data_IF_280526275038
#
_entry.id   IF_280526275038
#
_cell.length_a   1.000
_cell.length_b   1.000
_cell.length_c   1.000
_cell.angle_alpha   90.00
_cell.angle_beta   90.00
_cell.angle_gamma   90.00
#
_symmetry.space_group_name_H-M   'P 1'
#
loop_
_entity.id
_entity.type
_entity.pdbx_description
1 polymer ?
2 polymer ?
3 non-polymer ?
4 water ?
#
# COMPACT_ATOMS: atom_id res chain seq x y z
N UNK A 1 -1.13 14.26 -12.73
CA UNK A 1 -1.81 15.58 -12.64
C UNK A 1 -3.27 15.44 -13.09
N UNK A 2 -3.46 15.15 -14.37
CA UNK A 2 -4.80 14.97 -14.88
C UNK A 2 -5.33 13.64 -14.40
N UNK A 3 -4.49 12.92 -13.65
CA UNK A 3 -4.87 11.61 -13.13
C UNK A 3 -5.62 11.70 -11.80
N UNK A 4 -6.93 11.89 -11.90
CA UNK A 4 -7.78 11.95 -10.73
C UNK A 4 -9.18 11.50 -11.15
N UNK A 5 -9.82 10.73 -10.29
CA UNK A 5 -11.17 10.23 -10.54
C UNK A 5 -12.12 11.43 -10.51
N UNK A 6 -12.97 11.56 -11.53
CA UNK A 6 -13.87 12.72 -11.49
C UNK A 6 -14.92 12.70 -10.37
N UNK A 7 -15.33 11.50 -9.96
CA UNK A 7 -16.37 11.36 -8.95
C UNK A 7 -15.94 11.63 -7.50
N UNK A 8 -14.77 11.12 -7.11
CA UNK A 8 -14.28 11.32 -5.75
C UNK A 8 -13.25 12.43 -5.71
N UNK A 9 -12.75 12.79 -6.89
CA UNK A 9 -11.77 13.86 -7.06
C UNK A 9 -10.34 13.52 -6.63
N UNK A 10 -10.13 12.29 -6.17
CA UNK A 10 -8.81 11.85 -5.70
C UNK A 10 -7.90 11.36 -6.82
N UNK A 11 -6.60 11.50 -6.59
CA UNK A 11 -5.56 11.10 -7.52
C UNK A 11 -5.42 9.60 -7.66
N UNK A 12 -4.92 9.14 -8.79
CA UNK A 12 -4.68 7.71 -9.00
C UNK A 12 -3.38 7.56 -9.77
N UNK A 13 -2.67 6.47 -9.52
CA UNK A 13 -1.38 6.23 -10.16
C UNK A 13 -1.51 5.47 -11.47
N UNK A 14 -0.77 5.94 -12.47
CA UNK A 14 -0.75 5.33 -13.79
C UNK A 14 -0.24 3.90 -13.71
N UNK A 15 0.40 3.56 -12.59
CA UNK A 15 0.96 2.24 -12.42
C UNK A 15 0.30 1.28 -11.44
N UNK A 16 -0.67 1.73 -10.65
CA UNK A 16 -1.29 0.77 -9.73
C UNK A 16 -2.42 0.04 -10.43
N UNK A 17 -2.10 -1.14 -10.96
CA UNK A 17 -3.07 -1.94 -11.68
C UNK A 17 -3.85 -2.89 -10.78
N UNK A 18 -3.72 -2.71 -9.48
CA UNK A 18 -4.44 -3.54 -8.53
C UNK A 18 -5.70 -2.77 -8.16
N UNK A 19 -5.76 -1.53 -8.61
CA UNK A 19 -6.90 -0.66 -8.35
C UNK A 19 -8.07 -1.15 -9.20
N UNK A 20 -9.29 -0.92 -8.73
CA UNK A 20 -10.47 -1.32 -9.49
C UNK A 20 -11.02 -0.05 -10.11
N UNK A 21 -10.69 0.15 -11.38
CA UNK A 21 -11.15 1.32 -12.11
C UNK A 21 -11.55 0.94 -13.52
N UNK A 22 -12.43 1.74 -14.11
CA UNK A 22 -12.90 1.52 -15.46
C UNK A 22 -12.42 2.67 -16.31
N UNK A 23 -12.19 2.41 -17.59
CA UNK A 23 -11.74 3.45 -18.49
C UNK A 23 -12.86 3.89 -19.43
N UNK A 24 -13.19 5.18 -19.41
CA UNK A 24 -14.23 5.70 -20.27
C UNK A 24 -13.81 5.48 -21.73
N UNK A 25 -14.67 4.84 -22.51
CA UNK A 25 -14.33 4.58 -23.90
C UNK A 25 -14.31 5.83 -24.78
N UNK A 26 -14.74 6.96 -24.23
CA UNK A 26 -14.79 8.21 -24.97
C UNK A 26 -13.56 9.10 -24.77
N UNK A 27 -13.27 9.45 -23.52
CA UNK A 27 -12.15 10.33 -23.20
C UNK A 27 -10.91 9.62 -22.65
N UNK A 28 -11.03 8.31 -22.40
CA UNK A 28 -9.91 7.52 -21.87
C UNK A 28 -9.54 7.74 -20.40
N UNK A 29 -10.33 8.51 -19.66
CA UNK A 29 -9.98 8.71 -18.25
C UNK A 29 -10.46 7.54 -17.40
N UNK A 30 -9.87 7.40 -16.22
CA UNK A 30 -10.23 6.30 -15.34
C UNK A 30 -11.13 6.74 -14.20
N UNK A 31 -12.03 5.85 -13.82
CA UNK A 31 -12.98 6.11 -12.75
C UNK A 31 -13.06 4.90 -11.81
N UNK A 32 -13.02 5.16 -10.51
CA UNK A 32 -13.10 4.09 -9.51
C UNK A 32 -14.42 3.34 -9.58
N UNK A 33 -14.33 2.01 -9.46
CA UNK A 33 -15.50 1.14 -9.47
C UNK A 33 -16.40 1.51 -8.30
N UNK A 34 -15.79 1.71 -7.13
CA UNK A 34 -16.54 2.05 -5.93
C UNK A 34 -17.22 3.42 -6.04
N UNK A 35 -16.67 4.33 -6.84
CA UNK A 35 -17.29 5.65 -6.97
C UNK A 35 -18.54 5.62 -7.84
N UNK A 36 -18.68 4.57 -8.64
CA UNK A 36 -19.86 4.40 -9.48
C UNK A 36 -20.81 3.48 -8.72
N UNK A 37 -20.49 3.25 -7.44
CA UNK A 37 -21.28 2.39 -6.57
C UNK A 37 -21.37 0.95 -7.05
N UNK A 38 -20.29 0.45 -7.62
CA UNK A 38 -20.29 -0.93 -8.12
C UNK A 38 -19.61 -1.93 -7.19
N UNK A 39 -20.26 -3.06 -6.99
CA UNK A 39 -19.70 -4.11 -6.15
C UNK A 39 -18.59 -4.78 -6.95
N UNK A 40 -17.75 -5.55 -6.26
CA UNK A 40 -16.67 -6.27 -6.93
C UNK A 40 -17.21 -7.22 -7.98
N UNK A 41 -18.37 -7.83 -7.73
CA UNK A 41 -18.98 -8.74 -8.70
C UNK A 41 -19.29 -7.98 -10.00
N UNK A 42 -19.92 -6.84 -9.83
CA UNK A 42 -20.22 -5.95 -10.97
C UNK A 42 -18.98 -5.59 -11.74
N UNK A 43 -17.98 -5.26 -11.06
CA UNK A 43 -16.70 -4.90 -11.67
C UNK A 43 -16.16 -6.08 -12.50
N UNK A 44 -16.30 -7.28 -11.97
CA UNK A 44 -15.82 -8.47 -12.68
C UNK A 44 -16.66 -8.73 -13.92
N UNK A 45 -17.96 -8.56 -13.77
CA UNK A 45 -18.87 -8.78 -14.89
C UNK A 45 -18.52 -7.78 -15.99
N UNK A 46 -18.29 -6.53 -15.60
CA UNK A 46 -17.93 -5.47 -16.54
C UNK A 46 -16.65 -5.83 -17.26
N UNK A 47 -15.69 -6.37 -16.52
CA UNK A 47 -14.42 -6.77 -17.10
C UNK A 47 -14.64 -7.95 -18.05
N UNK A 48 -15.90 -8.38 -18.16
CA UNK A 48 -16.29 -9.50 -19.01
C UNK A 48 -17.23 -9.10 -20.15
N UNK A 49 -17.79 -7.90 -20.09
CA UNK A 49 -18.70 -7.46 -21.15
C UNK A 49 -17.97 -7.53 -22.48
N UNK A 50 -18.72 -7.50 -23.60
CA UNK A 50 -18.04 -7.56 -24.89
C UNK A 50 -17.27 -6.27 -25.16
N UNK A 51 -16.21 -6.40 -25.94
CA UNK A 51 -15.38 -5.26 -26.31
C UNK A 51 -16.32 -4.19 -26.89
N UNK A 52 -17.53 -4.62 -27.24
CA UNK A 52 -18.55 -3.75 -27.82
C UNK A 52 -19.25 -2.84 -26.82
N UNK A 53 -19.17 -3.18 -25.54
CA UNK A 53 -19.83 -2.38 -24.49
C UNK A 53 -18.82 -1.58 -23.67
N UNK A 54 -18.65 -0.31 -24.02
CA UNK A 54 -17.70 0.54 -23.33
C UNK A 54 -18.27 1.26 -22.12
N UNK A 55 -17.44 1.36 -21.09
CA UNK A 55 -17.83 2.07 -19.89
C UNK A 55 -17.78 3.52 -20.34
N UNK A 56 -18.59 4.37 -19.73
CA UNK A 56 -18.61 5.76 -20.12
C UNK A 56 -18.76 6.62 -18.86
N UNK A 57 -17.87 7.60 -18.66
CA UNK A 57 -17.95 8.46 -17.48
C UNK A 57 -19.16 9.38 -17.56
N UNK A 58 -19.57 9.93 -16.43
CA UNK A 58 -20.75 10.79 -16.37
C UNK A 58 -20.87 11.89 -17.43
N UNK A 59 -19.87 12.77 -17.49
CA UNK A 59 -19.92 13.88 -18.45
C UNK A 59 -19.86 13.43 -19.90
N UNK A 60 -19.25 12.28 -20.15
CA UNK A 60 -19.18 11.76 -21.51
C UNK A 60 -20.47 11.02 -21.84
N UNK A 61 -21.31 10.80 -20.84
CA UNK A 61 -22.58 10.13 -21.04
C UNK A 61 -23.57 11.16 -21.55
N UNK A 62 -24.07 10.95 -22.75
CA UNK A 62 -25.01 11.89 -23.32
C UNK A 62 -26.43 11.67 -22.79
N UNK A 63 -26.93 10.45 -22.91
CA UNK A 63 -28.27 10.14 -22.44
C UNK A 63 -28.22 9.23 -21.22
N UNK A 64 -28.98 9.56 -20.18
CA UNK A 64 -29.06 8.75 -18.97
C UNK A 64 -30.39 8.00 -18.93
N UNK A 65 -30.42 6.80 -18.34
CA UNK A 65 -29.29 6.08 -17.72
C UNK A 65 -28.18 5.73 -18.70
N UNK A 66 -26.94 5.74 -18.22
CA UNK A 66 -25.80 5.40 -19.07
C UNK A 66 -26.03 4.00 -19.61
N UNK A 67 -25.77 3.80 -20.91
CA UNK A 67 -25.99 2.50 -21.50
C UNK A 67 -25.22 1.38 -20.82
N UNK A 68 -24.01 1.66 -20.34
CA UNK A 68 -23.26 0.59 -19.69
C UNK A 68 -24.00 0.06 -18.48
N UNK A 69 -24.76 0.94 -17.82
CA UNK A 69 -25.52 0.52 -16.63
C UNK A 69 -26.63 -0.46 -17.00
N UNK A 70 -27.46 -0.10 -17.99
CA UNK A 70 -28.51 -1.03 -18.38
C UNK A 70 -27.92 -2.31 -18.93
N UNK A 71 -26.84 -2.19 -19.71
CA UNK A 71 -26.18 -3.37 -20.27
C UNK A 71 -25.68 -4.27 -19.15
N UNK A 72 -25.11 -3.66 -18.11
CA UNK A 72 -24.59 -4.41 -16.97
C UNK A 72 -25.68 -5.18 -16.24
N UNK A 73 -26.79 -4.50 -15.94
CA UNK A 73 -27.91 -5.11 -15.25
C UNK A 73 -28.43 -6.30 -16.05
N UNK A 74 -28.60 -6.09 -17.35
CA UNK A 74 -29.09 -7.16 -18.23
C UNK A 74 -28.14 -8.34 -18.30
N UNK A 75 -26.85 -8.05 -18.37
CA UNK A 75 -25.83 -9.09 -18.46
C UNK A 75 -25.91 -10.05 -17.27
N UNK A 76 -26.01 -9.51 -16.05
CA UNK A 76 -26.09 -10.39 -14.90
C UNK A 76 -27.33 -11.29 -14.99
N UNK A 77 -28.49 -10.70 -15.24
CA UNK A 77 -29.72 -11.48 -15.30
C UNK A 77 -29.71 -12.50 -16.43
N UNK A 78 -29.17 -12.11 -17.57
CA UNK A 78 -29.11 -13.03 -18.71
C UNK A 78 -28.17 -14.19 -18.46
N UNK A 79 -27.04 -13.91 -17.80
CA UNK A 79 -26.05 -14.92 -17.51
C UNK A 79 -26.60 -15.90 -16.48
N UNK A 80 -27.32 -15.39 -15.48
CA UNK A 80 -27.90 -16.25 -14.46
C UNK A 80 -28.94 -17.15 -15.13
N UNK A 81 -29.72 -16.57 -16.03
CA UNK A 81 -30.75 -17.33 -16.71
C UNK A 81 -30.12 -18.37 -17.63
N UNK A 82 -29.00 -17.99 -18.24
CA UNK A 82 -28.27 -18.87 -19.14
C UNK A 82 -27.93 -20.16 -18.40
N UNK A 83 -27.39 -20.01 -17.20
CA UNK A 83 -27.01 -21.15 -16.36
C UNK A 83 -28.24 -21.94 -15.92
N UNK A 84 -29.21 -21.27 -15.30
CA UNK A 84 -30.41 -21.96 -14.85
C UNK A 84 -31.10 -22.71 -15.97
N UNK A 85 -31.24 -22.07 -17.13
CA UNK A 85 -31.90 -22.71 -18.26
C UNK A 85 -31.22 -24.02 -18.63
N UNK A 86 -29.89 -24.04 -18.59
CA UNK A 86 -29.16 -25.26 -18.92
C UNK A 86 -29.44 -26.32 -17.87
N UNK A 87 -29.48 -25.92 -16.60
CA UNK A 87 -29.75 -26.86 -15.53
C UNK A 87 -31.14 -27.45 -15.66
N UNK A 88 -32.10 -26.60 -16.02
CA UNK A 88 -33.49 -27.03 -16.17
C UNK A 88 -33.71 -27.97 -17.35
N UNK A 89 -33.07 -27.66 -18.47
CA UNK A 89 -33.22 -28.45 -19.68
C UNK A 89 -32.31 -29.67 -19.77
N UNK A 90 -31.72 -30.09 -18.65
CA UNK A 90 -30.83 -31.25 -18.68
C UNK A 90 -31.55 -32.49 -18.18
N UNK A 91 -31.25 -33.63 -18.80
CA UNK A 91 -31.86 -34.89 -18.41
C UNK A 91 -31.27 -35.39 -17.08
N UNK A 92 -30.19 -34.76 -16.64
CA UNK A 92 -29.59 -35.18 -15.38
C UNK A 92 -30.12 -34.42 -14.17
N UNK A 93 -30.92 -33.38 -14.40
CA UNK A 93 -31.47 -32.57 -13.30
C UNK A 93 -32.94 -32.81 -13.01
N UNK A 94 -33.55 -33.71 -13.76
CA UNK A 94 -34.97 -34.00 -13.61
C UNK A 94 -35.44 -34.24 -12.16
N UNK A 95 -34.59 -34.83 -11.33
CA UNK A 95 -34.98 -35.12 -9.95
C UNK A 95 -34.81 -33.96 -8.97
N UNK A 96 -34.33 -32.81 -9.44
CA UNK A 96 -34.15 -31.66 -8.58
C UNK A 96 -35.08 -30.52 -9.03
N UNK A 97 -35.96 -30.82 -9.98
CA UNK A 97 -36.89 -29.84 -10.50
C UNK A 97 -37.98 -29.52 -9.50
N UNK A 98 -38.46 -30.55 -8.80
CA UNK A 98 -39.53 -30.37 -7.83
C UNK A 98 -39.29 -31.06 -6.50
N UNK A 99 -39.44 -30.29 -5.42
CA UNK A 99 -39.28 -30.80 -4.07
C UNK A 99 -40.54 -31.60 -3.72
N UNK A 100 -40.38 -32.69 -2.98
CA UNK A 100 -41.51 -33.54 -2.61
C UNK A 100 -41.30 -34.29 -1.29
N UNK A 102 -36.26 -15.51 0.10
CA UNK A 102 -36.74 -16.83 -0.28
C UNK A 102 -35.58 -17.82 -0.29
N UNK A 103 -35.87 -19.08 0.07
CA UNK A 103 -34.86 -20.14 0.09
C UNK A 103 -35.48 -21.34 -0.60
N UNK A 104 -35.39 -21.38 -1.94
CA UNK A 104 -35.92 -22.45 -2.81
C UNK A 104 -35.36 -23.83 -2.50
N UNK A 105 -36.24 -24.83 -2.44
CA UNK A 105 -35.77 -26.19 -2.19
C UNK A 105 -35.68 -26.98 -3.48
N UNK A 106 -35.98 -26.35 -4.61
CA UNK A 106 -35.90 -27.01 -5.90
C UNK A 106 -35.63 -26.02 -7.03
N UNK A 107 -35.25 -26.53 -8.19
CA UNK A 107 -34.95 -25.67 -9.33
C UNK A 107 -36.12 -24.83 -9.83
N UNK A 108 -37.33 -25.36 -9.74
CA UNK A 108 -38.49 -24.59 -10.17
C UNK A 108 -38.65 -23.39 -9.25
N UNK A 109 -38.15 -23.53 -8.03
CA UNK A 109 -38.22 -22.45 -7.06
C UNK A 109 -37.17 -21.40 -7.34
N UNK A 110 -35.99 -21.83 -7.76
CA UNK A 110 -34.91 -20.91 -8.09
C UNK A 110 -35.39 -20.15 -9.33
N UNK A 111 -36.04 -20.89 -10.23
CA UNK A 111 -36.59 -20.35 -11.46
C UNK A 111 -37.55 -19.18 -11.17
N UNK A 112 -38.46 -19.38 -10.22
CA UNK A 112 -39.42 -18.35 -9.85
C UNK A 112 -38.75 -17.19 -9.12
N UNK A 113 -37.80 -17.51 -8.26
CA UNK A 113 -37.10 -16.48 -7.52
C UNK A 113 -36.34 -15.59 -8.51
N UNK A 114 -35.86 -16.20 -9.59
CA UNK A 114 -35.10 -15.46 -10.61
C UNK A 114 -35.99 -14.59 -11.49
N UNK A 115 -37.03 -15.17 -12.07
CA UNK A 115 -37.93 -14.42 -12.95
C UNK A 115 -38.58 -13.22 -12.26
N UNK A 116 -38.71 -13.28 -10.94
CA UNK A 116 -39.30 -12.20 -10.16
C UNK A 116 -38.23 -11.17 -9.79
N UNK A 117 -37.03 -11.34 -10.36
CA UNK A 117 -35.93 -10.42 -10.09
C UNK A 117 -35.35 -10.40 -8.69
N UNK A 118 -35.42 -11.53 -7.98
CA UNK A 118 -34.89 -11.59 -6.62
C UNK A 118 -33.39 -11.84 -6.49
N UNK A 119 -32.72 -12.19 -7.59
CA UNK A 119 -31.28 -12.41 -7.53
C UNK A 119 -30.55 -11.14 -7.95
N UNK A 120 -29.75 -10.60 -7.05
CA UNK A 120 -29.00 -9.39 -7.33
C UNK A 120 -27.51 -9.66 -7.36
N UNK A 121 -27.14 -10.91 -7.09
CA UNK A 121 -25.75 -11.27 -7.11
C UNK A 121 -25.55 -12.69 -7.58
N UNK A 122 -24.33 -12.98 -8.01
CA UNK A 122 -23.98 -14.31 -8.46
C UNK A 122 -23.87 -15.20 -7.22
N UNK A 123 -23.34 -14.65 -6.12
CA UNK A 123 -23.18 -15.44 -4.91
C UNK A 123 -24.47 -16.03 -4.35
N UNK A 124 -25.54 -15.23 -4.28
CA UNK A 124 -26.79 -15.76 -3.72
C UNK A 124 -27.37 -16.86 -4.61
N UNK A 125 -27.32 -16.65 -5.92
CA UNK A 125 -27.81 -17.62 -6.90
C UNK A 125 -27.01 -18.94 -6.78
N UNK A 126 -25.70 -18.82 -6.73
CA UNK A 126 -24.86 -20.00 -6.63
C UNK A 126 -25.15 -20.75 -5.32
N UNK A 127 -25.17 -20.02 -4.20
CA UNK A 127 -25.44 -20.63 -2.89
C UNK A 127 -26.79 -21.34 -2.83
N UNK A 128 -27.82 -20.76 -3.45
CA UNK A 128 -29.12 -21.40 -3.44
C UNK A 128 -29.02 -22.74 -4.18
N UNK A 129 -28.33 -22.76 -5.32
CA UNK A 129 -28.18 -23.99 -6.09
C UNK A 129 -27.31 -25.00 -5.37
N UNK A 130 -26.21 -24.54 -4.75
CA UNK A 130 -25.32 -25.44 -4.01
C UNK A 130 -26.12 -26.15 -2.92
N UNK A 131 -26.94 -25.41 -2.19
CA UNK A 131 -27.76 -25.99 -1.13
C UNK A 131 -28.69 -27.09 -1.68
N UNK A 132 -29.30 -26.82 -2.83
CA UNK A 132 -30.20 -27.81 -3.42
C UNK A 132 -29.43 -29.05 -3.86
N UNK A 133 -28.29 -28.85 -4.49
CA UNK A 133 -27.48 -29.97 -4.94
C UNK A 133 -26.93 -30.74 -3.75
N UNK A 134 -26.43 -30.00 -2.76
CA UNK A 134 -25.88 -30.61 -1.56
C UNK A 134 -26.93 -31.40 -0.78
N UNK A 135 -28.16 -30.90 -0.75
CA UNK A 135 -29.25 -31.57 -0.05
C UNK A 135 -29.51 -32.92 -0.71
N UNK A 136 -29.51 -32.94 -2.05
CA UNK A 136 -29.73 -34.17 -2.79
C UNK A 136 -28.60 -35.17 -2.56
N UNK A 137 -27.37 -34.67 -2.43
CA UNK A 137 -26.22 -35.52 -2.18
C UNK A 137 -26.29 -36.17 -0.80
N UNK A 138 -26.78 -35.42 0.18
CA UNK A 138 -26.89 -35.91 1.55
C UNK A 138 -27.99 -36.96 1.71
N UNK A 139 -28.97 -36.95 0.81
CA UNK A 139 -30.07 -37.90 0.91
C UNK A 139 -30.08 -39.00 -0.15
N UNK A 140 -29.04 -39.07 -0.97
CA UNK A 140 -28.96 -40.10 -2.00
C UNK A 140 -28.22 -41.32 -1.48
N UNK A 141 -28.67 -41.82 -0.32
CA UNK A 141 -28.05 -42.98 0.29
C UNK A 141 -28.16 -44.26 -0.52
N UNK A 142 -27.00 -44.82 -0.86
CA UNK A 142 -26.95 -46.06 -1.62
C UNK A 142 -27.88 -46.12 -2.82
N UNK A 143 -27.63 -45.29 -3.82
CA UNK A 143 -28.45 -45.26 -5.04
C UNK A 143 -27.81 -44.34 -6.07
N UNK A 144 -27.54 -44.86 -7.28
CA UNK A 144 -26.97 -44.05 -8.37
C UNK A 144 -28.02 -43.29 -9.17
N UNK A 145 -27.57 -42.41 -10.06
CA UNK A 145 -28.46 -41.60 -10.89
C UNK A 145 -29.18 -40.60 -9.98
N UNK A 146 -28.96 -40.78 -8.68
CA UNK A 146 -29.50 -39.93 -7.64
C UNK A 146 -28.22 -39.63 -6.86
N UNK A 147 -27.19 -40.41 -7.21
CA UNK A 147 -25.86 -40.28 -6.63
C UNK A 147 -24.98 -39.94 -7.84
N UNK A 148 -25.21 -40.67 -8.93
CA UNK A 148 -24.48 -40.48 -10.16
C UNK A 148 -24.93 -39.17 -10.80
N UNK A 149 -26.24 -39.03 -10.96
CA UNK A 149 -26.79 -37.82 -11.55
C UNK A 149 -26.41 -36.61 -10.71
N UNK A 150 -26.52 -36.75 -9.38
CA UNK A 150 -26.18 -35.67 -8.48
C UNK A 150 -24.78 -35.13 -8.75
N UNK A 151 -23.85 -36.02 -9.02
CA UNK A 151 -22.49 -35.57 -9.27
C UNK A 151 -22.32 -34.98 -10.66
N UNK A 152 -23.13 -35.42 -11.62
CA UNK A 152 -22.99 -34.82 -12.94
C UNK A 152 -23.80 -33.55 -13.09
N UNK A 153 -24.68 -33.25 -12.13
CA UNK A 153 -25.42 -31.99 -12.20
C UNK A 153 -24.51 -31.05 -11.43
N UNK A 154 -23.77 -31.60 -10.47
CA UNK A 154 -22.84 -30.81 -9.69
C UNK A 154 -21.68 -30.40 -10.58
N UNK A 155 -21.03 -31.37 -11.21
CA UNK A 155 -19.91 -31.08 -12.09
C UNK A 155 -20.46 -30.14 -13.16
N UNK A 156 -21.66 -30.47 -13.63
CA UNK A 156 -22.35 -29.70 -14.64
C UNK A 156 -22.52 -28.26 -14.17
N UNK A 157 -22.99 -28.09 -12.93
CA UNK A 157 -23.20 -26.75 -12.39
C UNK A 157 -21.88 -26.01 -12.29
N UNK A 158 -20.90 -26.61 -11.61
CA UNK A 158 -19.60 -25.97 -11.44
C UNK A 158 -18.98 -25.52 -12.77
N UNK A 159 -19.00 -26.42 -13.76
CA UNK A 159 -18.45 -26.13 -15.08
C UNK A 159 -19.24 -25.07 -15.86
N UNK A 160 -20.56 -25.14 -15.78
CA UNK A 160 -21.42 -24.20 -16.48
C UNK A 160 -21.13 -22.80 -15.90
N UNK A 161 -21.02 -22.73 -14.58
CA UNK A 161 -20.74 -21.47 -13.89
C UNK A 161 -19.35 -20.96 -14.22
N UNK A 162 -18.41 -21.88 -14.37
CA UNK A 162 -17.04 -21.50 -14.70
C UNK A 162 -17.02 -20.87 -16.08
N UNK A 163 -17.93 -21.30 -16.94
CA UNK A 163 -18.00 -20.76 -18.28
C UNK A 163 -18.57 -19.35 -18.37
N UNK A 164 -19.65 -19.09 -17.63
CA UNK A 164 -20.32 -17.80 -17.63
C UNK A 164 -19.70 -16.79 -16.68
N UNK A 165 -19.17 -17.28 -15.57
CA UNK A 165 -18.58 -16.44 -14.55
C UNK A 165 -17.20 -16.97 -14.19
N UNK A 166 -16.23 -16.84 -15.11
CA UNK A 166 -14.86 -17.32 -14.90
C UNK A 166 -14.19 -16.80 -13.64
N UNK A 167 -14.54 -15.58 -13.24
CA UNK A 167 -13.97 -14.96 -12.05
C UNK A 167 -14.56 -15.48 -10.74
N UNK A 168 -15.68 -16.19 -10.84
CA UNK A 168 -16.36 -16.69 -9.64
C UNK A 168 -16.04 -18.13 -9.23
N UNK A 169 -15.95 -18.37 -7.93
CA UNK A 169 -15.64 -19.70 -7.41
C UNK A 169 -16.82 -20.42 -6.76
N UNK A 170 -17.43 -21.35 -7.49
CA UNK A 170 -18.54 -22.14 -6.96
C UNK A 170 -18.00 -23.15 -5.96
N UNK A 171 -16.78 -23.62 -6.22
CA UNK A 171 -16.11 -24.60 -5.37
C UNK A 171 -15.96 -24.16 -3.92
N UNK A 172 -15.79 -22.86 -3.69
CA UNK A 172 -15.60 -22.34 -2.34
C UNK A 172 -16.88 -22.11 -1.55
N UNK A 173 -18.03 -22.30 -2.19
CA UNK A 173 -19.30 -22.10 -1.51
C UNK A 173 -19.32 -22.72 -0.10
N UNK A 174 -19.87 -21.96 0.85
CA UNK A 174 -19.98 -22.38 2.24
C UNK A 174 -20.91 -23.56 2.42
N UNK A 175 -21.79 -23.79 1.45
CA UNK A 175 -22.78 -24.84 1.56
C UNK A 175 -22.43 -26.24 1.07
N UNK A 176 -21.21 -26.44 0.59
CA UNK A 176 -20.80 -27.77 0.15
C UNK A 176 -20.46 -28.55 1.42
N UNK A 177 -20.65 -29.86 1.38
CA UNK A 177 -20.35 -30.73 2.52
C UNK A 177 -19.36 -31.79 2.03
N UNK A 178 -18.53 -32.35 2.93
CA UNK A 178 -17.60 -33.36 2.44
C UNK A 178 -18.28 -34.72 2.31
N UNK B 1 -5.07 20.85 -7.72
CA UNK B 1 -3.97 20.07 -7.09
C UNK B 1 -4.49 19.25 -5.92
N UNK B 2 -4.73 17.96 -6.17
CA UNK B 2 -5.22 17.08 -5.14
C UNK B 2 -4.09 16.43 -4.36
N UNK B 3 -4.28 15.15 -4.04
CA UNK B 3 -3.29 14.41 -3.28
C UNK B 3 -2.20 13.77 -4.12
N UNK B 4 -1.31 14.60 -4.66
CA UNK B 4 -0.19 14.11 -5.45
C UNK B 4 1.04 14.99 -5.23
N UNK B 5 2.22 14.39 -5.36
CA UNK B 5 3.47 15.12 -5.20
C UNK B 5 3.80 15.83 -6.51
N UNK B 6 4.02 17.14 -6.46
CA UNK B 6 4.32 17.90 -7.69
C UNK B 6 5.61 17.49 -8.42
N UNK B 7 6.50 16.81 -7.73
CA UNK B 7 7.77 16.41 -8.36
C UNK B 7 7.74 15.11 -9.14
N UNK B 8 7.02 14.13 -8.62
CA UNK B 8 6.92 12.82 -9.28
C UNK B 8 5.53 12.54 -9.85
N UNK B 9 4.55 13.33 -9.41
CA UNK B 9 3.15 13.20 -9.83
C UNK B 9 2.46 11.93 -9.34
N UNK B 10 3.05 11.25 -8.36
CA UNK B 10 2.44 10.04 -7.81
C UNK B 10 1.51 10.48 -6.70
N UNK B 11 0.47 9.69 -6.44
CA UNK B 11 -0.48 10.03 -5.39
C UNK B 11 0.10 9.73 -4.02
N UNK B 12 -0.52 10.34 -3.00
CA UNK B 12 -0.14 10.12 -1.62
C UNK B 12 -1.46 10.15 -0.86
N UNK B 13 -1.54 9.39 0.24
CA UNK B 13 -2.77 9.35 1.00
C UNK B 13 -2.83 10.37 2.13
N UNK B 14 -3.88 11.20 2.10
CA UNK B 14 -4.07 12.25 3.09
C UNK B 14 -3.95 11.78 4.53
N UNK B 15 -4.39 10.55 4.80
CA UNK B 15 -4.34 10.02 6.17
C UNK B 15 -3.11 9.17 6.44
N UNK B 16 -2.21 9.09 5.47
CA UNK B 16 -0.98 8.30 5.58
C UNK B 16 0.15 9.09 6.23
N UNK B 17 0.29 8.99 7.54
CA UNK B 17 1.34 9.72 8.23
C UNK B 17 2.65 8.95 8.39
N UNK B 18 2.81 7.88 7.61
CA UNK B 18 4.04 7.11 7.61
C UNK B 18 4.83 7.69 6.45
N UNK B 19 4.22 8.64 5.76
CA UNK B 19 4.81 9.31 4.61
C UNK B 19 5.97 10.16 5.05
N UNK B 20 6.97 10.27 4.19
CA UNK B 20 8.09 11.14 4.47
C UNK B 20 7.95 12.25 3.45
N UNK B 21 7.24 13.30 3.84
CA UNK B 21 6.98 14.46 2.98
C UNK B 21 7.06 15.78 3.75
N UNK B 22 7.36 16.84 3.01
CA UNK B 22 7.47 18.18 3.57
C UNK B 22 6.39 19.04 2.95
N UNK B 23 5.81 19.92 3.76
CA UNK B 23 4.76 20.80 3.24
C UNK B 23 5.32 22.18 2.94
N UNK B 24 5.21 22.59 1.69
CA UNK B 24 5.72 23.90 1.30
C UNK B 24 5.01 24.97 2.09
N UNK B 25 5.78 25.89 2.67
CA UNK B 25 5.21 26.94 3.47
C UNK B 25 4.40 27.99 2.73
N UNK B 26 4.65 28.14 1.43
CA UNK B 26 3.94 29.15 0.64
C UNK B 26 2.67 28.65 -0.05
N UNK B 27 2.72 27.45 -0.64
CA UNK B 27 1.56 26.91 -1.35
C UNK B 27 0.82 25.77 -0.65
N UNK B 28 1.38 25.28 0.46
CA UNK B 28 0.78 24.18 1.24
C UNK B 28 0.82 22.78 0.62
N UNK B 29 1.42 22.65 -0.56
CA UNK B 29 1.52 21.36 -1.21
C UNK B 29 2.56 20.45 -0.51
N UNK B 30 2.32 19.14 -0.53
CA UNK B 30 3.22 18.17 0.08
C UNK B 30 4.15 17.56 -0.97
N UNK B 31 5.44 17.47 -0.66
CA UNK B 31 6.43 16.91 -1.58
C UNK B 31 7.20 15.79 -0.89
N UNK B 32 7.54 14.77 -1.61
CA UNK B 32 8.15 13.63 -1.05
C UNK B 32 9.65 14.01 -0.73
N UNK B 33 10.14 13.47 0.38
CA UNK B 33 11.51 13.75 0.78
C UNK B 33 12.45 13.21 -0.30
N UNK B 34 12.15 12.03 -0.81
CA UNK B 34 13.01 11.44 -1.83
C UNK B 34 12.97 12.22 -3.14
N UNK B 35 11.87 12.92 -3.39
CA UNK B 35 11.78 13.69 -4.62
C UNK B 35 12.64 14.94 -4.62
N UNK B 36 13.06 15.35 -3.43
CA UNK B 36 13.95 16.48 -3.28
C UNK B 36 15.37 15.91 -3.08
N UNK B 37 15.51 14.61 -3.37
CA UNK B 37 16.78 13.90 -3.25
C UNK B 37 17.34 13.92 -1.84
N UNK B 38 16.47 13.77 -0.84
CA UNK B 38 16.90 13.77 0.56
C UNK B 38 16.88 12.37 1.14
N UNK B 39 17.91 12.04 1.91
CA UNK B 39 17.97 10.73 2.56
C UNK B 39 17.07 10.79 3.79
N UNK B 40 16.84 9.65 4.43
CA UNK B 40 16.01 9.65 5.61
C UNK B 40 16.64 10.46 6.73
N UNK B 41 17.97 10.38 6.88
CA UNK B 41 18.68 11.15 7.90
C UNK B 41 18.40 12.65 7.72
N UNK B 42 18.50 13.14 6.51
CA UNK B 42 18.24 14.54 6.21
C UNK B 42 16.80 14.91 6.48
N UNK B 43 15.88 14.01 6.19
CA UNK B 43 14.47 14.27 6.49
C UNK B 43 14.29 14.46 7.99
N UNK B 44 14.95 13.62 8.77
CA UNK B 44 14.85 13.71 10.23
C UNK B 44 15.41 15.03 10.73
N UNK B 45 16.51 15.48 10.13
CA UNK B 45 17.15 16.73 10.52
C UNK B 45 16.31 17.91 10.05
N UNK B 46 15.75 17.81 8.85
CA UNK B 46 14.92 18.89 8.31
C UNK B 46 13.74 19.06 9.26
N UNK B 47 13.19 17.93 9.75
CA UNK B 47 12.07 17.94 10.68
C UNK B 47 12.44 18.63 11.99
N UNK B 48 13.74 18.73 12.26
CA UNK B 48 14.25 19.34 13.49
C UNK B 48 14.60 20.82 13.38
N UNK B 49 14.68 21.36 12.17
CA UNK B 49 15.00 22.78 11.98
C UNK B 49 13.96 23.63 12.71
N UNK B 50 14.30 24.89 13.02
CA UNK B 50 13.34 25.76 13.70
C UNK B 50 12.15 26.08 12.81
N UNK B 51 10.98 26.32 13.40
CA UNK B 51 9.81 26.63 12.62
C UNK B 51 10.01 27.84 11.71
N UNK B 52 10.96 28.69 12.06
CA UNK B 52 11.24 29.90 11.29
C UNK B 52 11.89 29.58 9.95
N UNK B 53 12.41 28.37 9.82
CA UNK B 53 13.07 27.92 8.59
C UNK B 53 12.09 26.98 7.89
N UNK B 54 11.37 27.52 6.91
CA UNK B 54 10.38 26.72 6.21
C UNK B 54 10.92 26.00 4.97
N UNK B 55 10.24 24.94 4.59
CA UNK B 55 10.59 24.20 3.40
C UNK B 55 9.81 24.92 2.31
N UNK B 56 10.39 25.06 1.13
CA UNK B 56 9.71 25.71 0.02
C UNK B 56 9.98 24.89 -1.24
N UNK B 57 8.91 24.56 -1.95
CA UNK B 57 9.05 23.78 -3.16
C UNK B 57 9.74 24.64 -4.21
N UNK B 58 10.22 23.99 -5.27
CA UNK B 58 10.92 24.68 -6.35
C UNK B 58 10.07 25.74 -7.06
N UNK B 59 8.78 25.47 -7.25
CA UNK B 59 7.90 26.40 -7.92
C UNK B 59 7.74 27.70 -7.15
N UNK B 60 7.78 27.61 -5.82
CA UNK B 60 7.62 28.79 -4.97
C UNK B 60 8.94 29.44 -4.62
N UNK B 61 10.00 29.05 -5.33
CA UNK B 61 11.31 29.61 -5.05
C UNK B 61 11.74 30.61 -6.10
N UNK B 62 11.93 31.86 -5.66
CA UNK B 62 12.36 32.93 -6.55
C UNK B 62 13.69 32.57 -7.20
N UNK B 63 14.77 32.57 -6.41
CA UNK B 63 16.07 32.22 -6.95
C UNK B 63 16.76 31.18 -6.05
N UNK B 64 17.25 30.14 -6.70
CA UNK B 64 17.89 29.03 -6.01
C UNK B 64 19.30 29.33 -5.53
N UNK B 65 19.79 28.56 -4.55
CA UNK B 65 19.06 27.46 -3.90
C UNK B 65 18.08 27.92 -2.82
N UNK B 66 16.96 27.22 -2.69
CA UNK B 66 15.97 27.55 -1.67
C UNK B 66 16.73 27.61 -0.36
N UNK B 67 16.38 28.55 0.52
CA UNK B 67 17.07 28.72 1.79
C UNK B 67 17.17 27.50 2.70
N UNK B 68 16.16 26.64 2.68
CA UNK B 68 16.20 25.47 3.54
C UNK B 68 17.37 24.54 3.25
N UNK B 69 17.85 24.53 2.01
CA UNK B 69 18.97 23.65 1.65
C UNK B 69 20.25 24.03 2.38
N UNK B 70 20.59 25.32 2.41
CA UNK B 70 21.80 25.75 3.11
C UNK B 70 21.63 25.50 4.60
N UNK B 71 20.43 25.77 5.11
CA UNK B 71 20.12 25.60 6.52
C UNK B 71 20.29 24.14 6.96
N UNK B 72 19.84 23.23 6.09
CA UNK B 72 19.92 21.81 6.36
C UNK B 72 21.35 21.32 6.38
N UNK B 73 22.16 21.80 5.44
CA UNK B 73 23.57 21.43 5.36
C UNK B 73 24.29 21.88 6.62
N UNK B 74 24.08 23.13 7.02
CA UNK B 74 24.72 23.68 8.21
C UNK B 74 24.29 22.99 9.50
N UNK B 75 23.01 22.65 9.58
CA UNK B 75 22.45 21.99 10.75
C UNK B 75 23.16 20.68 11.05
N UNK B 76 23.44 19.90 10.02
CA UNK B 76 24.13 18.64 10.22
C UNK B 76 25.52 18.90 10.82
N UNK B 77 26.31 19.73 10.15
CA UNK B 77 27.67 20.02 10.63
C UNK B 77 27.63 20.60 12.06
N UNK B 78 26.69 21.49 12.31
CA UNK B 78 26.55 22.09 13.63
C UNK B 78 26.34 21.01 14.68
N UNK B 79 25.35 20.16 14.45
CA UNK B 79 25.05 19.07 15.38
C UNK B 79 26.24 18.11 15.55
N UNK B 80 26.90 17.75 14.46
CA UNK B 80 28.04 16.86 14.58
C UNK B 80 29.09 17.54 15.46
N UNK B 81 29.40 18.79 15.15
CA UNK B 81 30.39 19.56 15.91
C UNK B 81 30.00 19.65 17.38
N UNK B 82 28.71 19.71 17.66
CA UNK B 82 28.24 19.82 19.02
C UNK B 82 28.63 18.58 19.82
N UNK B 83 28.43 17.40 19.23
CA UNK B 83 28.77 16.14 19.89
C UNK B 83 30.28 15.99 20.05
N UNK B 84 31.04 16.32 19.00
CA UNK B 84 32.50 16.20 19.06
C UNK B 84 33.12 17.15 20.08
N UNK B 85 32.70 18.41 20.04
CA UNK B 85 33.21 19.41 20.96
C UNK B 85 32.93 19.08 22.42
N UNK B 86 31.86 18.33 22.67
CA UNK B 86 31.49 17.92 24.03
C UNK B 86 32.34 16.73 24.46
N UNK B 87 32.52 15.77 23.56
CA UNK B 87 33.34 14.61 23.85
C UNK B 87 34.74 15.09 24.22
N UNK B 88 35.32 15.92 23.35
CA UNK B 88 36.67 16.43 23.59
C UNK B 88 36.84 17.16 24.92
N UNK B 89 35.74 17.42 25.62
CA UNK B 89 35.84 18.10 26.90
C UNK B 89 35.64 17.22 28.12
N UNK B 90 34.96 16.09 27.95
CA UNK B 90 34.77 15.19 29.08
C UNK B 90 36.12 14.51 29.28
N UNK B 91 36.51 14.33 30.54
CA UNK B 91 37.78 13.67 30.82
C UNK B 91 37.70 12.23 30.37
N UNK B 92 36.48 11.74 30.19
CA UNK B 92 36.24 10.37 29.76
C UNK B 92 36.86 9.99 28.43
N UNK B 93 37.25 11.00 27.64
CA UNK B 93 37.86 10.73 26.34
C UNK B 93 39.35 11.04 26.33
N UNK B 94 39.87 11.52 27.46
CA UNK B 94 41.29 11.88 27.56
C UNK B 94 42.24 10.84 26.98
N UNK B 95 41.86 9.57 27.07
CA UNK B 95 42.70 8.49 26.56
C UNK B 95 42.43 8.11 25.11
N UNK B 96 41.52 8.84 24.47
CA UNK B 96 41.19 8.57 23.08
C UNK B 96 41.55 9.75 22.19
N UNK B 97 42.16 10.78 22.77
CA UNK B 97 42.57 11.98 22.03
C UNK B 97 43.69 11.69 21.04
N UNK B 98 44.71 10.98 21.49
CA UNK B 98 45.85 10.61 20.68
C UNK B 98 46.05 9.12 20.78
N UNK B 99 45.93 8.43 19.66
CA UNK B 99 46.08 6.98 19.63
C UNK B 99 47.28 6.55 20.46
N UNK B 102 39.54 8.53 5.04
CA UNK B 102 40.21 8.64 6.32
C UNK B 102 39.43 7.88 7.41
N UNK B 103 40.14 7.01 8.13
CA UNK B 103 39.55 6.24 9.22
C UNK B 103 40.31 6.59 10.49
N UNK B 104 39.85 7.62 11.22
CA UNK B 104 40.44 8.12 12.46
C UNK B 104 40.72 7.04 13.51
N UNK B 105 41.91 7.12 14.11
CA UNK B 105 42.31 6.18 15.14
C UNK B 105 42.08 6.83 16.50
N UNK B 106 41.87 8.13 16.50
CA UNK B 106 41.64 8.90 17.72
C UNK B 106 40.77 10.12 17.44
N UNK B 107 40.25 10.73 18.50
CA UNK B 107 39.40 11.91 18.37
C UNK B 107 40.10 13.09 17.68
N UNK B 108 41.42 13.13 17.77
CA UNK B 108 42.16 14.19 17.11
C UNK B 108 41.94 14.00 15.62
N UNK B 109 41.97 12.75 15.19
CA UNK B 109 41.76 12.43 13.78
C UNK B 109 40.33 12.73 13.35
N UNK B 110 39.38 12.49 14.25
CA UNK B 110 37.99 12.74 13.95
C UNK B 110 37.78 14.23 13.74
N UNK B 111 38.42 15.04 14.59
CA UNK B 111 38.31 16.48 14.49
C UNK B 111 38.84 17.02 13.16
N UNK B 112 39.96 16.50 12.68
CA UNK B 112 40.51 16.96 11.41
C UNK B 112 39.58 16.60 10.27
N UNK B 113 39.08 15.37 10.28
CA UNK B 113 38.16 14.92 9.26
C UNK B 113 36.93 15.81 9.26
N UNK B 114 36.45 16.17 10.44
CA UNK B 114 35.28 17.01 10.52
C UNK B 114 35.58 18.46 10.11
N UNK B 115 36.64 19.04 10.63
CA UNK B 115 36.97 20.42 10.27
C UNK B 115 37.11 20.57 8.76
N UNK B 116 37.53 19.50 8.10
CA UNK B 116 37.70 19.49 6.64
C UNK B 116 36.34 19.36 5.97
N UNK B 117 35.32 19.10 6.77
CA UNK B 117 33.98 18.94 6.24
C UNK B 117 33.81 17.62 5.53
N UNK B 118 34.51 16.59 5.99
CA UNK B 118 34.44 15.28 5.34
C UNK B 118 33.38 14.32 5.89
N UNK B 119 32.59 14.77 6.87
CA UNK B 119 31.52 13.94 7.40
C UNK B 119 30.24 14.40 6.71
N UNK B 120 29.62 13.52 5.94
CA UNK B 120 28.41 13.86 5.21
C UNK B 120 27.17 13.19 5.80
N UNK B 121 27.36 12.44 6.88
CA UNK B 121 26.23 11.76 7.52
C UNK B 121 26.48 11.54 9.01
N UNK B 122 25.42 11.24 9.75
CA UNK B 122 25.53 11.00 11.19
C UNK B 122 26.11 9.60 11.38
N UNK B 123 25.65 8.67 10.55
CA UNK B 123 26.12 7.29 10.61
C UNK B 123 27.65 7.18 10.49
N UNK B 124 28.25 7.92 9.56
CA UNK B 124 29.71 7.84 9.40
C UNK B 124 30.43 8.37 10.61
N UNK B 125 29.92 9.48 11.15
CA UNK B 125 30.50 10.11 12.32
C UNK B 125 30.40 9.14 13.49
N UNK B 126 29.21 8.59 13.71
CA UNK B 126 28.98 7.66 14.81
C UNK B 126 29.88 6.41 14.72
N UNK B 127 29.92 5.76 13.55
CA UNK B 127 30.73 4.57 13.36
C UNK B 127 32.22 4.84 13.61
N UNK B 128 32.70 6.00 13.17
CA UNK B 128 34.10 6.34 13.39
C UNK B 128 34.38 6.38 14.89
N UNK B 129 33.45 6.98 15.65
CA UNK B 129 33.62 7.07 17.09
C UNK B 129 33.54 5.69 17.72
N UNK B 130 32.53 4.92 17.34
CA UNK B 130 32.35 3.58 17.88
C UNK B 130 33.63 2.77 17.71
N UNK B 131 34.20 2.79 16.51
CA UNK B 131 35.42 2.05 16.27
C UNK B 131 36.56 2.48 17.17
N UNK B 132 36.67 3.78 17.43
CA UNK B 132 37.73 4.28 18.32
C UNK B 132 37.49 3.83 19.77
N UNK B 133 36.23 3.90 20.21
CA UNK B 133 35.86 3.50 21.56
C UNK B 133 35.96 2.01 21.71
N UNK B 134 35.52 1.28 20.69
CA UNK B 134 35.58 -0.17 20.70
C UNK B 134 37.03 -0.66 20.59
N UNK B 135 37.93 0.20 20.10
CA UNK B 135 39.34 -0.14 19.93
C UNK B 135 40.01 -0.09 21.28
N UNK B 136 39.71 0.96 22.03
CA UNK B 136 40.29 1.11 23.35
C UNK B 136 39.68 0.08 24.27
N UNK B 137 38.49 -0.39 23.89
CA UNK B 137 37.80 -1.40 24.69
C UNK B 137 38.50 -2.73 24.42
N UNK B 138 38.86 -2.97 23.16
CA UNK B 138 39.53 -4.23 22.79
C UNK B 138 41.04 -4.22 23.02
N UNK B 139 41.56 -3.09 23.51
CA UNK B 139 42.99 -2.95 23.75
C UNK B 139 43.12 -2.99 25.26
N UNK B 140 42.17 -3.70 25.84
CA UNK B 140 42.06 -3.88 27.24
C UNK B 140 43.08 -4.76 27.89
N UNK B 141 43.65 -4.25 28.98
CA UNK B 141 44.60 -5.04 29.77
C UNK B 141 43.45 -5.46 30.64
N UNK B 142 43.68 -5.69 31.94
CA UNK B 142 42.57 -6.04 32.84
C UNK B 142 42.38 -4.91 33.82
N UNK B 143 43.17 -3.88 33.51
CA UNK B 143 43.32 -2.61 34.18
C UNK B 143 42.01 -1.91 34.45
N UNK B 144 41.66 -1.78 35.73
CA UNK B 144 40.44 -1.16 36.27
C UNK B 144 40.19 0.29 35.91
N UNK B 145 41.25 1.06 35.97
CA UNK B 145 41.16 2.49 35.70
C UNK B 145 40.76 2.74 34.26
N UNK B 146 41.30 1.98 33.32
CA UNK B 146 40.95 2.21 31.92
C UNK B 146 39.52 1.77 31.62
N UNK B 147 39.15 0.57 32.07
CA UNK B 147 37.80 0.09 31.83
C UNK B 147 36.77 1.07 32.38
N UNK B 148 37.05 1.61 33.56
CA UNK B 148 36.15 2.57 34.18
C UNK B 148 35.97 3.81 33.27
N UNK B 149 37.08 4.34 32.76
CA UNK B 149 37.04 5.50 31.87
C UNK B 149 36.46 5.07 30.53
N UNK B 150 36.69 3.80 30.22
CA UNK B 150 36.25 3.15 29.00
C UNK B 150 34.73 3.14 28.99
N UNK B 151 34.15 2.47 29.99
CA UNK B 151 32.68 2.39 30.11
C UNK B 151 32.11 3.79 30.24
N UNK B 152 32.82 4.65 30.95
CA UNK B 152 32.37 6.02 31.12
C UNK B 152 32.36 6.74 29.78
N UNK B 153 32.98 6.13 28.77
CA UNK B 153 33.02 6.75 27.46
C UNK B 153 31.96 6.15 26.52
N UNK B 154 31.75 4.84 26.58
CA UNK B 154 30.74 4.18 25.75
C UNK B 154 29.37 4.70 26.17
N UNK B 155 29.24 5.04 27.44
CA UNK B 155 27.98 5.54 27.97
C UNK B 155 27.84 7.04 27.72
N UNK B 156 28.92 7.77 27.91
CA UNK B 156 28.92 9.21 27.70
C UNK B 156 28.66 9.55 26.24
N UNK B 157 29.15 8.71 25.34
CA UNK B 157 28.98 8.97 23.91
C UNK B 157 27.53 8.70 23.54
N UNK B 158 27.04 7.51 23.89
CA UNK B 158 25.67 7.11 23.60
C UNK B 158 24.67 8.12 24.16
N UNK B 159 25.01 8.72 25.29
CA UNK B 159 24.11 9.70 25.90
C UNK B 159 24.23 11.05 25.21
N UNK B 160 25.41 11.37 24.71
CA UNK B 160 25.61 12.64 24.03
C UNK B 160 24.99 12.60 22.65
N UNK B 161 24.94 11.42 22.06
CA UNK B 161 24.35 11.30 20.75
C UNK B 161 22.83 11.35 20.89
N UNK B 162 22.30 10.76 21.95
CA UNK B 162 20.86 10.75 22.19
C UNK B 162 20.33 12.16 22.30
N UNK B 163 21.13 13.04 22.92
CA UNK B 163 20.75 14.43 23.12
C UNK B 163 20.61 15.23 21.82
N UNK B 164 21.54 15.04 20.90
CA UNK B 164 21.54 15.77 19.63
C UNK B 164 20.77 15.07 18.51
N UNK B 165 20.85 13.75 18.47
CA UNK B 165 20.17 12.97 17.44
C UNK B 165 19.28 11.92 18.10
N UNK B 166 18.17 12.35 18.73
CA UNK B 166 17.27 11.39 19.38
C UNK B 166 16.67 10.33 18.47
N UNK B 167 16.68 10.59 17.16
CA UNK B 167 16.14 9.65 16.17
C UNK B 167 17.17 8.62 15.71
N UNK B 168 18.43 8.84 16.07
CA UNK B 168 19.53 7.94 15.69
C UNK B 168 19.89 6.96 16.80
N UNK B 169 20.27 5.75 16.43
CA UNK B 169 20.65 4.73 17.40
C UNK B 169 22.10 4.29 17.28
N UNK B 170 22.90 4.65 18.28
CA UNK B 170 24.31 4.29 18.32
C UNK B 170 24.46 2.82 18.71
N UNK B 171 23.57 2.35 19.57
CA UNK B 171 23.60 0.96 20.02
C UNK B 171 23.49 -0.01 18.86
N UNK B 172 22.97 0.47 17.74
CA UNK B 172 22.76 -0.35 16.55
C UNK B 172 24.00 -0.54 15.67
N UNK B 173 25.01 0.30 15.88
CA UNK B 173 26.26 0.25 15.11
C UNK B 173 26.84 -1.14 14.84
N UNK B 174 27.26 -1.38 13.60
CA UNK B 174 27.87 -2.66 13.23
C UNK B 174 29.24 -2.78 13.88
N UNK B 175 29.77 -1.66 14.35
CA UNK B 175 31.10 -1.64 14.93
C UNK B 175 31.22 -1.86 16.44
N UNK B 176 30.17 -2.37 17.07
CA UNK B 176 30.21 -2.66 18.50
C UNK B 176 30.63 -4.13 18.63
N UNK B 177 30.82 -4.60 19.86
CA UNK B 177 31.25 -5.98 20.09
C UNK B 177 30.20 -7.03 19.75
N UNK C 1 -15.82 -3.08 -22.47
CA UNK C 1 -15.56 -2.19 -21.30
C UNK C 1 -14.15 -2.44 -20.78
N UNK C 2 -13.31 -1.41 -20.82
CA UNK C 2 -11.93 -1.56 -20.35
C UNK C 2 -11.81 -1.29 -18.85
N UNK C 3 -11.10 -2.16 -18.13
CA UNK C 3 -10.91 -1.98 -16.69
C UNK C 3 -9.45 -2.21 -16.38
N UNK C 5 -8.34 -4.44 -14.73
CA UNK C 5 -8.18 -5.87 -14.85
C UNK C 5 -7.95 -6.33 -16.28
N UNK C 6 -8.72 -5.78 -17.23
CA UNK C 6 -8.56 -6.18 -18.62
C UNK C 6 -7.24 -5.65 -19.19
N UNK D 1 10.62 23.99 9.39
CA UNK D 1 10.06 23.30 8.18
C UNK D 1 9.02 22.29 8.62
N UNK D 2 7.88 22.26 7.95
CA UNK D 2 6.83 21.33 8.34
C UNK D 2 6.89 20.02 7.55
N UNK D 3 6.75 18.91 8.27
CA UNK D 3 6.81 17.59 7.64
C UNK D 3 5.66 16.74 8.19
N UNK D 5 6.02 14.37 10.02
CA UNK D 5 6.44 14.10 11.38
C UNK D 5 6.05 15.23 12.34
N UNK D 6 5.93 16.45 11.80
CA UNK D 6 5.58 17.60 12.62
C UNK D 6 4.25 17.38 13.36
#
# INVERSE_FOLDING_TARGET
>A
SGNFCPLCDKCYDDDDYESKMMQCGKCDRWVHSKCENLSDEMYEILSNLPESVAYTCVNCTERHPAEWRLALEKELQISLKQVLTALLNSRTTSHLLRYRQQQPLDLEGVKRKMDQGNYTSVLEFSDDIVKIIQAAINSDGGQPEIKKANSMVKSFFIRQMERVFPWFSVKKSRFWEPNKVSS
>B
SGNFCPLCDKCYDDDDYESKMMQCGKCDRWVHSKCENLSDEMYEILSNLPESVAYTCVNCTERHPAEWRLALEKELQISLKQVLTALLNSRTTSHLLRYRQQQPLDLEGVKRKMDQGNYTSVLEFSDDIVKIIQAAINSDGGQPEIKKANSMVKSFFIRQMERVFPWFSVKKSRFWEPNKVSS
>C
ARTXQTARK
>D
ARTXQTARK
#
